data_IF_778858071333
#
_entry.id   IF_778858071333
#
_cell.length_a   1.000
_cell.length_b   1.000
_cell.length_c   1.000
_cell.angle_alpha   90.00
_cell.angle_beta   90.00
_cell.angle_gamma   90.00
#
_symmetry.space_group_name_H-M   'P 1'
#
loop_
_entity.id
_entity.type
_entity.pdbx_description
1 polymer ?
#
# COMPACT_ATOMS: atom_id res chain seq x y z
N UNK A 1 24.15 -9.72 -4.50
CA UNK A 1 23.56 -9.66 -6.05
C UNK A 1 22.90 -11.43 -5.83
N UNK A 2 21.48 -11.03 -5.88
CA UNK A 2 20.72 -12.97 -5.33
C UNK A 2 19.63 -12.20 -6.51
N UNK A 3 19.13 -13.01 -7.02
CA UNK A 3 18.07 -13.68 -8.07
C UNK A 3 16.78 -13.42 -7.76
N UNK A 4 16.30 -12.72 -8.72
CA UNK A 4 14.80 -12.48 -8.76
C UNK A 4 14.26 -13.44 -10.23
N UNK A 5 14.10 -14.70 -10.10
CA UNK A 5 13.96 -16.26 -10.31
C UNK A 5 12.40 -16.15 -10.04
N UNK A 6 11.74 -15.55 -9.60
CA UNK A 6 10.11 -16.17 -9.31
C UNK A 6 9.02 -14.97 -10.53
N UNK A 7 9.33 -14.92 -12.06
CA UNK A 7 8.07 -14.31 -12.63
C UNK A 7 8.61 -15.23 -14.40
N UNK A 8 8.73 -16.46 -14.08
CA UNK A 8 8.34 -17.03 -15.54
C UNK A 8 7.49 -18.28 -15.61
N UNK A 9 6.02 -18.19 -15.48
CA UNK A 9 5.13 -18.62 -15.94
C UNK A 9 3.28 -18.68 -15.59
N UNK A 10 3.45 -16.92 -16.46
CA UNK A 10 2.10 -16.39 -16.64
C UNK A 10 2.30 -16.32 -18.29
N UNK A 11 2.13 -16.65 -18.94
CA UNK A 11 1.78 -16.52 -20.50
C UNK A 11 0.47 -16.99 -20.34
N UNK A 12 -0.21 -15.58 -20.55
CA UNK A 12 -1.89 -16.09 -20.78
C UNK A 12 -1.98 -17.22 -21.83
N UNK A 13 -2.49 -18.77 -21.71
CA UNK A 13 -3.12 -19.34 -22.42
C UNK A 13 -3.58 -18.96 -23.50
N UNK A 14 -3.19 -18.60 -24.88
CA UNK A 14 -4.13 -18.65 -25.81
C UNK A 14 -5.40 -18.60 -25.50
N UNK A 15 -6.79 -18.08 -24.86
CA UNK A 15 -7.91 -17.70 -25.14
C UNK A 15 -8.43 -18.92 -26.25
N UNK A 16 -8.78 -20.49 -26.39
CA UNK A 16 -9.39 -21.08 -27.55
C UNK A 16 -10.14 -20.09 -27.92
N UNK A 17 -10.86 -20.41 -29.01
CA UNK A 17 -11.63 -19.82 -29.84
C UNK A 17 -12.71 -19.94 -28.73
N UNK A 18 -13.20 -18.56 -28.00
CA UNK A 18 -14.48 -18.40 -27.02
C UNK A 18 -16.07 -18.88 -27.83
N UNK A 19 -15.90 -20.27 -28.29
CA UNK A 19 -17.21 -20.27 -28.57
C UNK A 19 -18.30 -20.13 -27.99
N UNK A 20 -19.50 -19.63 -28.00
CA UNK A 20 -20.27 -19.74 -27.17
C UNK A 20 -20.78 -21.29 -26.57
N UNK A 21 -21.41 -21.22 -25.12
CA UNK A 21 -21.64 -22.98 -25.05
C UNK A 21 -22.42 -23.56 -25.44
N UNK A 22 -23.79 -22.54 -26.34
CA UNK A 22 -24.80 -22.80 -27.26
C UNK A 22 -24.30 -23.67 -28.28
N UNK A 23 -23.14 -23.39 -28.78
CA UNK A 23 -22.42 -24.30 -30.17
C UNK A 23 -22.04 -25.51 -29.73
N UNK A 24 -21.43 -25.85 -28.38
CA UNK A 24 -21.35 -27.19 -27.59
C UNK A 24 -22.77 -28.37 -27.69
N UNK A 25 -23.01 -27.78 -27.27
CA UNK A 25 -24.45 -28.00 -27.01
C UNK A 25 -25.45 -28.43 -28.60
N UNK A 26 -25.36 -27.24 -29.40
CA UNK A 26 -25.66 -27.33 -30.83
C UNK A 26 -25.07 -28.81 -31.39
N UNK A 27 -23.90 -29.04 -31.29
CA UNK A 27 -22.99 -29.70 -31.46
C UNK A 27 -23.85 -31.32 -31.26
N UNK A 28 -23.71 -31.44 -30.17
CA UNK A 28 -24.43 -32.91 -29.13
C UNK A 28 -25.25 -32.97 -29.75
N UNK A 29 -26.26 -32.16 -29.81
CA UNK A 29 -27.78 -31.96 -30.33
C UNK A 29 -27.76 -33.04 -31.76
N UNK A 30 -26.93 -32.11 -32.60
CA UNK A 30 -26.72 -32.77 -33.92
C UNK A 30 -26.25 -33.66 -33.93
N UNK A 31 -25.02 -34.29 -33.29
CA UNK A 31 -24.73 -36.13 -33.60
C UNK A 31 -25.54 -36.62 -32.83
N UNK A 32 -26.33 -36.38 -32.12
CA UNK A 32 -27.37 -37.39 -31.70
C UNK A 32 -28.44 -37.39 -32.58
N UNK A 33 -29.25 -36.33 -33.10
CA UNK A 33 -30.37 -36.02 -33.70
C UNK A 33 -30.19 -36.46 -35.26
N UNK A 34 -29.11 -35.98 -35.70
CA UNK A 34 -28.78 -36.27 -37.11
C UNK A 34 -27.86 -37.29 -37.74
N UNK A 35 -27.16 -37.95 -36.22
CA UNK A 35 -26.07 -39.05 -37.03
C UNK A 35 -26.62 -40.68 -36.12
N UNK A 36 -26.58 -39.97 -34.38
CA UNK A 36 -26.82 -41.45 -33.37
C UNK A 36 -28.40 -42.24 -33.81
N UNK A 37 -29.53 -41.32 -33.93
CA UNK A 37 -30.67 -41.34 -34.35
C UNK A 37 -30.85 -42.50 -35.66
N UNK A 38 -30.35 -41.50 -37.04
CA UNK A 38 -31.33 -41.73 -37.85
C UNK A 38 -29.91 -43.46 -38.32
N UNK A 39 -28.94 -43.19 -37.73
CA UNK A 39 -28.26 -44.38 -38.33
C UNK A 39 -28.25 -45.22 -37.54
N UNK A 40 -28.66 -45.02 -36.10
CA UNK A 40 -29.49 -46.37 -34.97
C UNK A 40 -30.66 -47.03 -36.00
N UNK A 41 -31.43 -46.08 -36.38
CA UNK A 41 -32.56 -46.72 -37.55
C UNK A 41 -32.10 -47.52 -38.90
N UNK A 42 -30.81 -47.25 -39.42
CA UNK A 42 -30.82 -47.77 -40.62
C UNK A 42 -29.91 -48.79 -40.31
N UNK A 43 -29.18 -48.99 -39.27
CA UNK A 43 -28.36 -50.14 -38.63
C UNK A 43 -29.85 -51.24 -38.49
N UNK A 44 -30.84 -50.92 -38.07
CA UNK A 44 -31.68 -51.68 -37.23
C UNK A 44 -32.12 -52.43 -38.74
N UNK A 45 -32.98 -51.40 -39.55
CA UNK A 45 -33.34 -52.02 -40.78
C UNK A 45 -32.58 -52.34 -41.65
N UNK A 46 -31.53 -52.40 -41.63
CA UNK A 46 -30.12 -53.34 -42.73
C UNK A 46 -30.30 -54.58 -42.17
N UNK A 47 -30.17 -54.66 -40.60
CA UNK A 47 -29.94 -56.18 -39.63
C UNK A 47 -31.34 -56.88 -39.96
N UNK A 48 -32.44 -56.01 -39.56
CA UNK A 48 -33.62 -56.58 -39.82
C UNK A 48 -34.19 -57.33 -41.29
N UNK A 49 -33.47 -56.46 -42.31
CA UNK A 49 -34.20 -56.93 -43.59
C UNK A 49 -33.40 -58.37 -44.12
N UNK A 50 -32.29 -58.75 -43.25
CA UNK A 50 -31.20 -59.74 -43.53
C UNK A 50 -32.58 -61.02 -43.34
N UNK A 51 -32.52 -62.53 -44.19
CA UNK A 51 -33.27 -63.18 -44.36
C UNK A 51 -32.70 -64.61 -43.69
N UNK A 52 -31.25 -64.68 -43.64
CA UNK A 52 -30.09 -65.43 -42.47
C UNK A 52 -30.22 -64.98 -41.41
N UNK A 53 -30.09 -65.52 -40.60
CA UNK A 53 -29.57 -65.35 -38.95
C UNK A 53 -27.97 -65.33 -39.07
N UNK A 54 -27.09 -65.61 -40.01
CA UNK A 54 -25.74 -65.66 -39.99
C UNK A 54 -25.29 -64.10 -40.37
N UNK A 55 -25.86 -64.53 -41.94
CA UNK A 55 -25.41 -62.70 -42.13
C UNK A 55 -25.65 -61.46 -41.40
N UNK A 56 -27.00 -61.68 -40.25
CA UNK A 56 -27.09 -60.95 -39.27
C UNK A 56 -26.21 -60.48 -38.18
N UNK A 57 -25.78 -61.51 -37.54
CA UNK A 57 -24.57 -61.82 -36.72
C UNK A 57 -23.39 -60.84 -36.90
N UNK A 58 -22.78 -61.01 -38.10
CA UNK A 58 -21.50 -60.43 -39.09
C UNK A 58 -21.73 -59.36 -39.07
N UNK A 59 -22.83 -58.62 -39.60
CA UNK A 59 -23.52 -57.17 -39.99
C UNK A 59 -23.51 -56.17 -38.40
N UNK A 60 -23.89 -56.79 -37.29
CA UNK A 60 -24.41 -56.36 -35.76
C UNK A 60 -22.30 -56.53 -35.37
N UNK A 61 -21.86 -56.93 -35.45
CA UNK A 61 -20.14 -57.02 -34.93
C UNK A 61 -19.50 -55.95 -35.96
N UNK A 62 -20.07 -55.90 -37.29
CA UNK A 62 -19.13 -54.63 -37.64
C UNK A 62 -20.27 -52.89 -37.41
N UNK A 63 -21.26 -53.17 -36.86
CA UNK A 63 -21.83 -51.49 -36.45
C UNK A 63 -21.49 -51.66 -35.15
N UNK A 64 -21.42 -52.17 -34.37
CA UNK A 64 -21.06 -51.98 -32.84
C UNK A 64 -20.24 -50.93 -32.70
N UNK A 65 -18.75 -51.24 -33.19
CA UNK A 65 -18.06 -50.38 -32.97
C UNK A 65 -18.23 -48.59 -33.88
N UNK A 66 -18.77 -48.76 -34.50
CA UNK A 66 -19.64 -47.37 -34.84
C UNK A 66 -20.25 -46.47 -33.56
N UNK A 67 -21.32 -47.49 -33.29
CA UNK A 67 -22.31 -47.04 -31.84
C UNK A 67 -21.58 -46.82 -31.08
N UNK A 68 -20.31 -47.00 -30.59
CA UNK A 68 -19.54 -46.47 -29.56
C UNK A 68 -18.64 -45.79 -29.50
N UNK A 69 -18.44 -45.41 -30.99
CA UNK A 69 -17.72 -44.00 -31.10
C UNK A 69 -18.45 -42.87 -31.22
N UNK A 70 -19.70 -43.09 -31.67
CA UNK A 70 -20.99 -42.16 -31.58
C UNK A 70 -21.44 -41.62 -29.93
N UNK A 71 -21.44 -43.08 -29.20
CA UNK A 71 -21.81 -42.50 -27.88
C UNK A 71 -20.57 -41.80 -27.66
N UNK A 72 -19.33 -42.14 -27.71
CA UNK A 72 -18.10 -41.46 -26.97
C UNK A 72 -18.24 -39.99 -27.17
N UNK A 73 -18.27 -39.37 -28.61
CA UNK A 73 -18.47 -38.24 -29.46
C UNK A 73 -19.32 -37.39 -28.42
N UNK A 74 -20.66 -37.80 -28.25
CA UNK A 74 -21.63 -37.66 -27.54
C UNK A 74 -21.44 -37.16 -25.97
N UNK A 75 -21.01 -38.14 -25.46
CA UNK A 75 -20.15 -37.65 -23.97
C UNK A 75 -19.33 -36.98 -23.53
N UNK A 76 -18.43 -36.73 -24.92
CA UNK A 76 -17.42 -35.86 -24.75
C UNK A 76 -17.94 -34.04 -24.94
N UNK A 77 -18.71 -34.25 -25.79
CA UNK A 77 -19.77 -33.00 -26.22
C UNK A 77 -20.58 -32.76 -25.26
N UNK A 78 -20.89 -33.10 -24.50
CA UNK A 78 -21.69 -33.19 -22.87
C UNK A 78 -20.78 -32.65 -21.94
N UNK A 79 -19.61 -33.26 -21.53
CA UNK A 79 -18.37 -33.26 -20.35
C UNK A 79 -18.15 -31.53 -21.05
N UNK A 80 -17.45 -31.27 -22.00
CA UNK A 80 -17.07 -30.20 -22.09
C UNK A 80 -17.93 -29.21 -22.21
N UNK A 81 -19.19 -28.94 -22.55
CA UNK A 81 -20.82 -28.20 -22.60
C UNK A 81 -20.96 -27.76 -20.87
N UNK A 82 -20.49 -28.90 -20.19
CA UNK A 82 -21.16 -28.41 -18.65
C UNK A 82 -19.98 -28.13 -18.20
N UNK A 83 -18.53 -28.55 -18.26
CA UNK A 83 -17.39 -27.55 -17.91
C UNK A 83 -17.24 -26.07 -18.41
N UNK A 84 -18.17 -25.96 -19.20
CA UNK A 84 -17.81 -24.51 -19.83
C UNK A 84 -19.19 -23.51 -18.63
N UNK A 85 -20.22 -24.31 -18.92
CA UNK A 85 -21.44 -23.88 -17.83
C UNK A 85 -20.89 -23.68 -16.81
N UNK A 86 -20.13 -24.58 -15.92
CA UNK A 86 -20.03 -24.36 -14.80
C UNK A 86 -18.46 -23.13 -14.58
N UNK A 87 -17.58 -22.87 -15.71
CA UNK A 87 -16.93 -21.74 -15.38
C UNK A 87 -17.75 -20.26 -15.71
N UNK A 88 -18.82 -20.52 -16.30
CA UNK A 88 -19.93 -19.45 -16.43
C UNK A 88 -20.22 -18.79 -15.30
N UNK A 89 -20.76 -19.82 -14.36
CA UNK A 89 -21.71 -19.77 -13.24
C UNK A 89 -20.86 -19.43 -11.91
N UNK A 90 -19.16 -19.70 -12.32
CA UNK A 90 -18.46 -19.54 -11.30
C UNK A 90 -18.07 -18.41 -11.67
N UNK A 91 -17.84 -18.03 -12.92
CA UNK A 91 -17.54 -16.12 -13.16
C UNK A 91 -18.35 -15.20 -12.68
N UNK A 92 -20.41 -15.74 -13.12
CA UNK A 92 -20.68 -14.92 -12.42
C UNK A 92 -21.12 -14.67 -10.96
N UNK A 93 -21.00 -15.91 -10.28
CA UNK A 93 -20.89 -16.01 -8.84
C UNK A 93 -19.54 -15.21 -8.13
N UNK A 94 -19.03 -15.24 -8.91
CA UNK A 94 -17.53 -14.62 -8.48
C UNK A 94 -17.51 -12.97 -8.69
N UNK A 95 -18.56 -12.63 -9.67
CA UNK A 95 -18.83 -11.11 -9.80
C UNK A 95 -20.47 -10.57 -9.12
N UNK A 96 -20.80 -11.53 -8.69
CA UNK A 96 -22.39 -11.39 -7.45
C UNK A 96 -21.20 -10.82 -6.56
N UNK A 97 -20.40 -12.05 -5.95
CA UNK A 97 -19.85 -12.41 -4.63
C UNK A 97 -18.83 -10.64 -4.14
N UNK A 98 -18.17 -10.34 -5.61
CA UNK A 98 -17.66 -8.71 -5.21
C UNK A 98 -18.33 -7.29 -5.28
N UNK A 99 -19.32 -7.83 -6.22
CA UNK A 99 -20.83 -6.61 -5.62
C UNK A 99 -21.44 -6.31 -4.73
N UNK A 100 -21.63 -7.91 -3.90
CA UNK A 100 -22.24 -7.50 -2.70
C UNK A 100 -20.65 -7.56 -1.62
N UNK A 101 -19.84 -7.78 -1.87
CA UNK A 101 -18.74 -7.18 -1.30
C UNK A 101 -18.19 -5.91 -1.15
N UNK A 102 -18.57 -5.03 -2.39
CA UNK A 102 -18.58 -3.77 -2.48
C UNK A 102 -19.80 -2.86 -1.57
N UNK A 103 -20.55 -3.55 -1.84
CA UNK A 103 -21.94 -3.18 -1.08
C UNK A 103 -21.74 -3.15 0.69
N UNK A 104 -21.35 -4.15 0.93
CA UNK A 104 -20.72 -4.49 2.48
C UNK A 104 -20.13 -3.88 2.58
N UNK A 105 -18.85 -3.02 1.94
CA UNK A 105 -17.77 -2.52 2.84
C UNK A 105 -18.21 -0.60 2.57
N UNK A 106 -19.28 -0.87 0.87
CA UNK A 106 -19.38 1.23 1.16
C UNK A 106 -20.44 1.23 2.37
N UNK A 107 -21.41 0.07 3.17
CA UNK A 107 -22.08 0.16 4.45
C UNK A 107 -21.40 0.33 5.14
N UNK A 108 -20.16 -0.19 5.67
CA UNK A 108 -19.41 0.30 6.83
C UNK A 108 -18.77 0.85 6.41
N UNK A 109 -18.18 1.97 5.71
CA UNK A 109 -17.85 2.71 5.14
C UNK A 109 -18.46 4.12 6.07
N UNK A 110 -19.69 4.05 5.63
CA UNK A 110 -21.27 5.24 5.71
C UNK A 110 -21.12 4.48 7.70
N UNK A 111 -21.35 3.78 7.99
CA UNK A 111 -21.76 3.39 8.85
C UNK A 111 -20.65 3.38 10.46
N UNK A 112 -19.62 3.24 9.69
CA UNK A 112 -17.86 3.61 10.73
C UNK A 112 -17.75 4.87 10.38
N UNK A 113 -17.67 5.91 9.60
CA UNK A 113 -18.00 7.04 9.68
C UNK A 113 -19.12 7.54 10.35
N UNK A 114 -20.21 7.65 10.52
CA UNK A 114 -21.51 8.06 11.47
C UNK A 114 -21.06 7.63 12.79
N UNK A 115 -20.32 6.55 13.16
CA UNK A 115 -20.01 5.93 14.70
C UNK A 115 -18.75 6.90 15.33
N UNK A 116 -18.11 7.46 14.35
CA UNK A 116 -17.22 8.27 14.92
C UNK A 116 -17.23 9.94 15.68
N UNK A 117 -18.31 10.03 14.72
CA UNK A 117 -19.02 11.68 15.58
C UNK A 117 -20.30 11.70 16.52
N UNK A 118 -20.30 10.20 17.41
CA UNK A 118 -20.91 9.89 18.66
C UNK A 118 -20.04 10.34 19.92
N UNK A 119 -20.75 10.65 20.87
CA UNK A 119 -20.04 11.00 21.75
C UNK A 119 -19.52 9.93 22.62
N UNK A 120 -20.12 8.93 22.28
CA UNK A 120 -19.76 7.54 23.19
C UNK A 120 -18.69 6.90 22.63
N UNK A 121 -16.93 6.72 23.70
CA UNK A 121 -16.53 5.58 23.39
C UNK A 121 -16.58 4.47 22.43
N UNK A 122 -17.38 3.97 23.00
CA UNK A 122 -17.22 2.53 22.60
C UNK A 122 -17.81 2.50 21.16
N UNK A 123 -19.12 3.53 20.95
CA UNK A 123 -19.29 3.66 19.45
C UNK A 123 -18.27 4.01 18.53
N UNK A 124 -17.53 5.11 19.01
CA UNK A 124 -16.01 5.69 18.17
C UNK A 124 -15.23 4.48 17.98
N UNK A 125 -15.23 3.63 19.11
CA UNK A 125 -13.88 2.21 18.96
C UNK A 125 -14.93 1.56 17.72
N UNK A 126 -15.78 1.21 17.61
CA UNK A 126 -16.96 0.36 16.90
C UNK A 126 -16.39 1.16 15.78
N UNK A 127 -16.33 2.17 15.25
CA UNK A 127 -16.42 3.06 13.99
C UNK A 127 -14.67 2.90 13.56
N UNK A 128 -14.01 3.23 14.33
CA UNK A 128 -12.27 2.92 13.93
C UNK A 128 -11.77 1.48 13.32
N UNK A 129 -12.90 0.29 14.16
CA UNK A 129 -13.08 -1.00 14.24
C UNK A 129 -13.54 -1.27 12.60
N UNK A 130 -14.89 -0.79 12.39
CA UNK A 130 -15.22 -0.90 10.80
C UNK A 130 -14.49 -0.38 9.85
N UNK A 131 -13.62 0.80 9.76
CA UNK A 131 -13.04 1.48 8.82
C UNK A 131 -11.96 0.83 9.01
N UNK A 132 -11.22 0.30 9.87
CA UNK A 132 -9.94 -0.51 9.83
C UNK A 132 -10.17 -1.88 8.94
N UNK A 133 -11.50 -2.40 8.81
CA UNK A 133 -12.16 -3.44 8.16
C UNK A 133 -12.56 -2.89 6.85
N UNK A 134 -12.72 -2.04 6.37
CA UNK A 134 -12.67 -1.15 4.97
C UNK A 134 -11.55 -0.63 4.62
N UNK A 135 -10.11 -0.38 5.27
CA UNK A 135 -9.08 0.17 4.58
C UNK A 135 -7.91 -0.93 4.71
N UNK A 136 -8.18 -2.17 5.70
CA UNK A 136 -7.73 -3.37 5.00
C UNK A 136 -8.32 -4.42 4.71
N UNK A 137 -8.90 -4.26 3.51
CA UNK A 137 -10.08 -4.87 2.74
C UNK A 137 -8.92 -5.08 1.64
N UNK A 138 -8.99 -6.68 0.67
CA UNK A 138 -8.21 -7.02 -0.56
C UNK A 138 -8.78 -5.91 -1.45
N UNK A 139 -9.84 -6.21 -1.48
CA UNK A 139 -10.16 -5.01 -2.38
C UNK A 139 -9.55 -3.91 -3.00
N UNK A 140 -9.42 -3.28 -1.58
CA UNK A 140 -8.77 -1.79 -1.53
C UNK A 140 -9.64 -0.64 -2.02
N UNK A 141 -10.65 -0.41 -2.88
CA UNK A 141 -11.19 0.39 -3.70
C UNK A 141 -11.82 1.43 -2.50
N UNK A 142 -12.45 0.80 -1.98
CA UNK A 142 -12.25 2.19 -0.24
C UNK A 142 -11.39 2.66 0.79
N UNK A 143 -10.15 1.89 0.43
CA UNK A 143 -9.26 1.91 1.32
C UNK A 143 -8.84 3.37 1.72
N UNK A 144 -8.50 4.26 0.70
CA UNK A 144 -8.44 5.25 0.66
C UNK A 144 -8.99 6.60 1.50
N UNK A 145 -10.30 6.21 1.23
CA UNK A 145 -11.51 6.79 1.44
C UNK A 145 -11.55 6.64 3.06
N UNK A 146 -11.56 5.47 3.34
CA UNK A 146 -11.47 5.10 5.11
C UNK A 146 -10.33 5.39 5.59
N UNK A 147 -9.09 5.67 5.37
CA UNK A 147 -7.92 6.18 5.44
C UNK A 147 -7.93 7.89 6.04
N UNK A 148 -8.70 8.35 4.64
CA UNK A 148 -8.80 9.96 5.23
C UNK A 148 -9.61 10.17 6.46
N UNK A 149 -11.03 9.18 6.84
CA UNK A 149 -11.87 9.74 7.61
C UNK A 149 -11.49 9.41 9.18
N UNK A 150 -10.53 7.99 8.97
CA UNK A 150 -9.60 7.75 10.00
C UNK A 150 -8.51 8.71 10.21
N UNK A 151 -7.77 9.46 9.60
CA UNK A 151 -6.50 10.68 9.47
C UNK A 151 -8.00 11.79 9.97
N UNK A 152 -8.60 12.48 9.62
CA UNK A 152 -9.27 13.57 10.12
C UNK A 152 -9.69 13.24 11.89
N UNK A 153 -10.62 12.05 11.91
CA UNK A 153 -10.94 11.25 13.11
C UNK A 153 -9.92 11.82 13.85
N UNK A 154 -8.44 11.68 13.63
CA UNK A 154 -7.05 11.76 14.43
C UNK A 154 -7.01 13.04 14.85
N UNK A 155 -6.58 13.86 13.74
CA UNK A 155 -6.51 15.23 13.52
C UNK A 155 -7.83 15.93 14.59
N UNK A 156 -8.60 15.72 14.54
CA UNK A 156 -9.67 16.27 15.53
C UNK A 156 -9.83 16.05 16.90
N UNK A 157 -9.28 15.11 17.29
CA UNK A 157 -9.14 14.34 18.61
C UNK A 157 -7.74 14.38 19.26
N UNK A 158 -6.24 14.50 18.76
CA UNK A 158 -5.55 14.43 19.07
C UNK A 158 -5.34 14.98 20.64
N UNK A 159 -5.36 16.72 20.39
CA UNK A 159 -5.38 17.67 21.29
C UNK A 159 -5.90 17.21 22.77
N UNK A 160 -7.27 16.83 22.49
CA UNK A 160 -8.35 17.01 23.19
C UNK A 160 -7.94 16.06 24.59
N UNK A 161 -7.45 14.79 23.86
CA UNK A 161 -6.67 13.91 24.47
C UNK A 161 -6.32 12.58 23.89
N UNK A 162 -4.87 12.88 23.65
CA UNK A 162 -3.78 11.85 23.14
C UNK A 162 -3.71 10.66 23.93
N UNK A 163 -4.22 10.57 25.06
CA UNK A 163 -4.78 9.29 25.77
C UNK A 163 -6.06 8.68 25.81
N UNK A 164 -6.68 8.96 24.65
CA UNK A 164 -8.00 7.99 24.44
C UNK A 164 -8.12 7.04 24.03
N UNK A 165 -8.56 5.90 23.92
CA UNK A 165 -8.62 4.47 23.16
C UNK A 165 -8.60 4.24 21.56
N UNK A 166 -9.64 5.49 21.47
CA UNK A 166 -10.03 5.70 20.01
C UNK A 166 -8.92 6.40 19.20
N UNK A 167 -8.62 7.26 19.45
CA UNK A 167 -6.97 7.67 18.98
C UNK A 167 -5.97 6.67 18.88
N UNK A 168 -5.81 6.11 20.20
CA UNK A 168 -4.75 4.99 19.78
C UNK A 168 -4.96 4.24 18.73
N UNK A 169 -6.19 3.63 19.01
CA UNK A 169 -6.94 2.73 18.11
C UNK A 169 -6.89 2.55 16.62
N UNK A 170 -7.25 4.42 16.76
CA UNK A 170 -6.98 5.17 14.79
C UNK A 170 -5.60 4.75 14.22
N UNK A 171 -4.74 5.50 15.12
CA UNK A 171 -3.26 5.24 14.55
C UNK A 171 -2.62 3.72 14.26
N UNK A 172 -3.29 2.41 15.23
CA UNK A 172 -3.39 1.33 15.24
C UNK A 172 -3.63 0.73 13.82
N UNK A 173 -4.55 1.02 13.25
CA UNK A 173 -5.39 0.84 11.83
C UNK A 173 -4.93 1.53 11.06
N UNK A 174 -4.71 2.51 11.24
CA UNK A 174 -3.47 3.46 9.69
C UNK A 174 -2.30 2.78 9.83
N UNK A 175 -2.16 2.49 10.47
CA UNK A 175 -0.42 1.74 10.67
C UNK A 175 -0.84 0.25 9.99
N UNK A 176 -1.84 -0.60 10.26
CA UNK A 176 -1.82 -1.51 9.72
C UNK A 176 -2.12 -1.51 8.19
N UNK A 177 -3.10 -0.88 8.10
CA UNK A 177 -3.64 -0.25 6.10
C UNK A 177 -2.28 0.15 5.55
N UNK A 178 -1.27 0.95 6.32
CA UNK A 178 0.09 1.27 5.58
C UNK A 178 1.35 0.07 5.77
N UNK A 179 0.97 -1.05 6.77
CA UNK A 179 1.64 -2.16 5.90
C UNK A 179 1.14 -3.11 4.92
N UNK A 180 -0.35 -2.98 4.43
CA UNK A 180 -0.78 -3.45 2.97
C UNK A 180 -0.55 -2.35 1.81
N UNK A 181 0.02 -1.57 2.09
CA UNK A 181 0.54 -0.80 1.08
C UNK A 181 -0.36 0.41 0.95
N UNK A 182 -1.66 0.65 1.83
CA UNK A 182 -2.85 1.62 1.67
C UNK A 182 -2.11 3.01 2.18
N UNK A 183 -2.59 3.65 1.45
CA UNK A 183 -2.51 5.24 2.16
C UNK A 183 -4.09 6.36 1.70
N UNK A 184 -3.80 7.34 2.35
CA UNK A 184 -4.84 8.50 2.47
C UNK A 184 -4.47 9.32 1.15
N UNK A 185 -5.10 10.18 0.49
CA UNK A 185 -4.79 11.07 -0.71
C UNK A 185 -4.68 12.42 0.03
N UNK A 186 -5.04 12.68 1.33
CA UNK A 186 -5.38 13.74 1.97
C UNK A 186 -3.77 13.90 3.26
N UNK A 187 -3.39 15.10 3.03
CA UNK A 187 -2.42 15.16 4.35
C UNK A 187 -2.81 15.74 5.76
N UNK A 188 -2.21 15.61 6.80
CA UNK A 188 -2.98 16.36 8.15
C UNK A 188 -2.04 17.43 8.59
N UNK A 189 -2.61 18.57 9.07
CA UNK A 189 -2.36 19.46 9.39
C UNK A 189 -2.58 20.18 11.10
N UNK A 190 -1.09 19.75 11.93
CA UNK A 190 -1.27 20.00 13.24
C UNK A 190 -0.76 21.46 13.79
N UNK A 191 -1.30 21.64 14.63
CA UNK A 191 -0.69 23.13 14.89
C UNK A 191 -0.75 22.87 16.32
N UNK A 192 0.20 23.59 16.58
CA UNK A 192 0.28 23.58 18.56
C UNK A 192 0.77 24.90 18.84
N UNK A 193 0.14 25.64 19.98
CA UNK A 193 0.60 26.78 20.30
C UNK A 193 1.88 26.77 21.00
N UNK A 194 2.81 27.49 20.44
CA UNK A 194 4.10 28.15 21.02
C UNK A 194 4.05 28.34 22.35
N UNK A 195 2.72 28.71 22.67
CA UNK A 195 2.64 29.26 23.89
C UNK A 195 2.52 28.18 25.46
N UNK A 196 2.05 26.91 25.11
CA UNK A 196 1.93 25.94 25.68
C UNK A 196 3.09 25.22 26.76
N UNK A 197 2.87 25.75 27.82
CA UNK A 197 4.21 24.88 29.09
C UNK A 197 4.74 23.22 28.57
N UNK A 198 3.63 22.67 28.11
CA UNK A 198 3.60 21.40 27.89
C UNK A 198 3.74 20.85 26.39
N UNK A 199 4.66 20.85 25.66
CA UNK A 199 5.00 20.88 24.30
C UNK A 199 5.04 19.35 24.48
N UNK A 200 3.65 18.79 23.94
CA UNK A 200 3.54 17.39 23.49
C UNK A 200 4.44 16.82 22.33
N UNK A 201 5.04 15.88 22.68
CA UNK A 201 5.81 14.50 21.50
C UNK A 201 4.90 14.00 20.85
N UNK A 202 5.47 14.72 19.56
CA UNK A 202 4.25 14.44 18.18
C UNK A 202 4.99 13.20 17.65
N UNK A 203 3.91 12.32 17.96
CA UNK A 203 3.24 10.80 17.04
C UNK A 203 2.55 10.57 16.50
N UNK A 204 2.42 11.87 14.97
CA UNK A 204 1.64 11.81 14.10
C UNK A 204 1.61 10.32 13.22
N UNK A 205 0.07 10.33 13.00
CA UNK A 205 -0.22 8.57 12.40
C UNK A 205 0.46 8.36 11.53
N UNK A 206 1.02 6.80 10.94
CA UNK A 206 1.54 6.49 9.43
C UNK A 206 0.09 6.94 8.37
N UNK A 207 0.65 7.30 7.08
CA UNK A 207 -0.37 6.57 5.94
C UNK A 207 -0.44 8.20 5.11
N UNK A 208 -0.80 9.17 6.09
CA UNK A 208 -1.14 10.86 5.43
C UNK A 208 -0.13 10.30 4.11
N UNK A 209 -0.52 11.18 2.97
CA UNK A 209 0.22 11.52 1.78
C UNK A 209 1.26 12.75 2.06
N UNK A 210 0.84 13.94 3.06
CA UNK A 210 1.79 14.71 3.84
C UNK A 210 1.35 15.10 5.29
N UNK A 211 1.80 15.62 5.71
CA UNK A 211 2.24 16.08 6.93
C UNK A 211 2.58 17.79 7.36
N UNK A 212 2.28 18.41 7.70
CA UNK A 212 2.25 19.84 8.10
C UNK A 212 1.88 19.94 9.66
N UNK A 213 3.33 19.85 10.30
CA UNK A 213 3.34 20.14 11.84
C UNK A 213 3.71 21.64 11.88
N UNK A 214 3.08 22.36 12.73
CA UNK A 214 3.77 23.23 13.45
C UNK A 214 3.49 23.63 15.12
N UNK A 215 4.51 23.79 15.59
CA UNK A 215 5.05 24.38 17.14
C UNK A 215 5.57 22.77 17.50
N UNK A 216 5.32 23.14 19.07
CA UNK A 216 5.21 21.33 19.57
C UNK A 216 6.88 20.55 19.41
N UNK A 217 7.31 19.56 19.99
CA UNK A 217 8.23 19.36 20.40
C UNK A 217 8.01 17.54 19.61
N UNK A 218 9.08 17.25 18.70
CA UNK A 218 10.09 15.58 18.41
C UNK A 218 11.07 15.21 18.92
N UNK A 219 11.00 14.16 20.23
CA UNK A 219 11.67 13.34 20.18
C UNK A 219 12.41 12.41 19.60
N UNK A 220 13.90 11.84 19.78
CA UNK A 220 14.28 10.71 18.94
C UNK A 220 13.85 9.67 18.77
N UNK A 221 12.78 9.32 19.58
CA UNK A 221 12.18 7.90 19.66
C UNK A 221 10.74 8.01 18.40
N UNK A 222 10.58 9.33 18.72
CA UNK A 222 9.05 9.94 18.03
C UNK A 222 9.51 10.19 16.75
N UNK A 223 10.21 10.72 16.03
CA UNK A 223 10.82 11.19 14.82
C UNK A 223 11.14 9.96 14.48
N UNK A 224 12.01 8.72 14.50
CA UNK A 224 12.50 7.31 14.21
C UNK A 224 11.15 6.67 13.42
N UNK A 225 9.86 6.94 14.36
CA UNK A 225 8.71 6.16 13.92
C UNK A 225 7.91 6.85 12.35
N UNK A 226 8.44 7.98 12.38
CA UNK A 226 7.83 8.63 11.24
C UNK A 226 7.99 8.07 9.71
N UNK A 227 7.20 8.10 8.83
CA UNK A 227 7.14 7.40 7.38
C UNK A 227 8.00 8.64 6.72
N UNK A 228 9.18 7.46 6.26
CA UNK A 228 9.98 7.87 5.40
C UNK A 228 9.35 8.62 3.81
N UNK A 229 8.40 7.71 3.64
CA UNK A 229 8.04 7.97 2.11
C UNK A 229 6.50 8.88 2.42
N UNK A 230 6.38 9.57 3.50
CA UNK A 230 5.52 10.71 3.90
C UNK A 230 6.06 12.43 3.59
N UNK A 231 5.49 12.92 2.80
CA UNK A 231 6.16 14.64 3.19
C UNK A 231 5.70 15.37 4.34
N UNK A 232 7.00 15.91 4.85
CA UNK A 232 6.81 16.49 5.83
C UNK A 232 7.76 18.10 5.72
N UNK A 233 6.24 18.40 6.61
CA UNK A 233 6.52 20.18 6.52
C UNK A 233 6.46 20.18 8.11
N UNK A 234 7.59 20.43 8.69
CA UNK A 234 7.96 21.56 10.33
C UNK A 234 7.82 22.47 10.11
N UNK A 235 6.99 23.26 10.76
CA UNK A 235 7.46 24.55 11.12
C UNK A 235 7.43 24.83 12.57
N UNK A 236 8.31 25.74 13.18
CA UNK A 236 8.71 25.92 14.30
C UNK A 236 8.82 24.90 15.55
N UNK A 237 8.90 23.61 15.16
CA UNK A 237 9.19 22.61 15.85
C UNK A 237 10.50 22.29 16.34
N UNK A 238 10.29 21.86 17.80
CA UNK A 238 11.64 21.69 18.45
C UNK A 238 11.77 20.06 18.14
N UNK A 239 12.97 19.94 17.66
CA UNK A 239 13.53 18.16 17.91
C UNK A 239 14.90 18.21 18.51
N UNK A 240 14.39 17.06 19.14
CA UNK A 240 15.99 16.77 20.33
C UNK A 240 16.21 15.41 20.18
N UNK A 241 17.26 15.23 20.04
CA UNK A 241 18.03 13.68 20.04
C UNK A 241 18.13 12.80 18.92
N UNK A 242 17.31 13.76 17.34
CA UNK A 242 17.34 13.09 16.14
C UNK A 242 18.07 12.95 15.17
N UNK A 243 18.17 11.63 14.61
CA UNK A 243 18.57 11.58 13.58
C UNK A 243 18.26 11.65 12.50
N UNK A 244 18.77 13.24 11.59
CA UNK A 244 18.11 13.52 10.70
C UNK A 244 18.81 13.47 9.06
N UNK A 245 18.28 12.06 8.35
CA UNK A 245 19.17 11.58 7.24
C UNK A 245 18.17 12.14 6.22
N UNK A 246 18.79 11.88 4.88
CA UNK A 246 17.76 12.47 3.51
C UNK A 246 16.53 11.97 3.61
N UNK A 247 15.68 12.57 3.02
CA UNK A 247 14.20 12.01 3.37
C UNK A 247 13.60 13.61 2.46
N UNK A 248 12.03 13.49 2.14
CA UNK A 248 11.13 14.06 1.93
C UNK A 248 10.44 15.20 3.52
N UNK A 249 11.70 15.80 3.88
CA UNK A 249 11.50 16.49 5.44
C UNK A 249 11.90 17.94 4.86
N UNK A 250 11.03 18.99 5.22
CA UNK A 250 11.03 20.16 5.11
C UNK A 250 10.96 20.85 6.43
N UNK A 251 11.68 22.03 6.76
CA UNK A 251 11.92 22.59 7.93
C UNK A 251 11.92 23.55 7.79
N UNK A 252 11.16 24.61 8.70
CA UNK A 252 11.11 25.75 8.30
C UNK A 252 11.21 26.70 9.93
N UNK A 253 11.81 27.10 10.71
CA UNK A 253 12.23 27.78 11.65
C UNK A 253 12.26 26.54 12.74
N UNK A 254 13.01 25.96 12.58
CA UNK A 254 12.67 24.50 13.91
C UNK A 254 13.80 24.89 14.59
N UNK A 255 13.88 24.01 15.49
CA UNK A 255 15.24 24.29 16.32
C UNK A 255 15.53 22.73 16.82
N UNK A 256 16.47 22.43 16.37
CA UNK A 256 17.37 21.35 16.76
C UNK A 256 18.45 21.27 17.93
N UNK A 257 18.06 20.11 18.68
CA UNK A 257 19.05 20.21 20.28
C UNK A 257 19.51 18.75 19.91
N UNK A 258 20.35 18.66 20.47
CA UNK A 258 21.20 17.53 20.73
C UNK A 258 21.07 16.21 19.68
N UNK A 259 21.11 16.74 17.97
CA UNK A 259 20.95 16.13 16.59
C UNK A 259 22.12 15.69 15.69
N UNK A 260 21.91 14.68 15.40
CA UNK A 260 22.71 14.17 14.36
C UNK A 260 22.01 14.39 12.93
N UNK A 261 23.22 15.09 11.84
CA UNK A 261 22.66 15.77 11.26
C UNK A 261 23.36 15.25 10.12
N UNK A 262 22.71 13.71 8.94
CA UNK A 262 23.53 12.76 8.72
C UNK A 262 23.97 13.33 7.03
N UNK A 263 22.52 14.14 6.61
CA UNK A 263 22.64 14.10 4.79
C UNK A 263 21.36 14.79 4.63
N UNK A 264 21.46 16.35 4.53
CA UNK A 264 20.15 17.06 3.60
C UNK A 264 20.26 16.67 1.73
N UNK A 265 18.94 16.33 1.78
CA UNK A 265 18.90 15.78 0.19
C UNK A 265 19.25 16.80 -0.96
N UNK A 266 20.63 16.79 -1.75
CA UNK A 266 21.67 17.20 -2.74
C UNK A 266 20.54 16.93 -4.41
N UNK A 267 19.31 16.54 -4.22
CA UNK A 267 18.60 16.77 -5.28
C UNK A 267 17.97 18.25 -5.41
N UNK A 268 18.71 18.61 -6.51
CA UNK A 268 18.61 20.22 -7.05
C UNK A 268 16.69 20.44 -7.40
N UNK A 269 17.24 21.44 -6.30
CA UNK A 269 15.65 21.72 -6.44
C UNK A 269 14.73 21.57 -5.32
N UNK A 270 14.98 20.59 -3.99
CA UNK A 270 14.66 20.94 -2.84
C UNK A 270 15.26 21.92 -1.60
N UNK A 271 14.17 22.73 -1.32
CA UNK A 271 14.72 24.05 -0.73
C UNK A 271 15.90 23.58 0.70
N UNK A 272 16.33 24.95 1.06
CA UNK A 272 18.24 23.97 1.72
C UNK A 272 17.66 24.84 3.44
N UNK A 273 17.51 23.92 3.84
CA UNK A 273 17.66 23.90 5.40
C UNK A 273 17.92 24.71 6.35
N UNK A 274 18.85 25.48 5.40
CA UNK A 274 19.08 26.95 6.48
C UNK A 274 19.02 28.22 6.36
N UNK A 275 17.65 28.25 4.91
CA UNK A 275 17.72 29.71 4.55
C UNK A 275 16.51 29.86 6.00
N UNK A 276 15.62 29.59 6.56
CA UNK A 276 14.55 29.76 7.38
C UNK A 276 14.58 29.78 9.29
N UNK A 277 15.69 30.63 9.54
CA UNK A 277 16.15 30.79 10.74
C UNK A 277 15.67 29.77 11.47
N UNK A 278 16.14 28.07 10.82
CA UNK A 278 17.15 27.29 11.47
C UNK A 278 17.96 27.30 13.01
N UNK A 279 17.84 27.05 14.15
CA UNK A 279 18.70 26.93 14.73
C UNK A 279 19.17 25.76 15.55
N UNK A 280 20.46 25.31 15.74
CA UNK A 280 21.28 24.47 15.74
C UNK A 280 21.87 24.25 17.29
N UNK A 281 21.78 23.29 18.33
CA UNK A 281 22.57 23.99 19.45
C UNK A 281 23.01 21.96 19.56
N UNK A 282 24.13 22.09 20.93
CA UNK A 282 24.58 20.62 20.61
C UNK A 282 24.84 19.73 19.73
N UNK A 283 24.31 19.66 18.43
CA UNK A 283 24.19 18.88 17.09
C UNK A 283 25.03 18.44 16.19
N UNK A 284 25.34 17.40 16.28
CA UNK A 284 26.23 16.93 15.70
C UNK A 284 26.40 16.28 14.09
N UNK A 285 27.46 17.32 13.24
CA UNK A 285 27.47 17.78 12.26
C UNK A 285 28.30 16.23 10.78
N UNK A 286 29.26 15.52 11.60
CA UNK A 286 29.88 14.29 11.54
C UNK A 286 29.46 13.80 9.99
N UNK A 287 30.33 13.72 8.78
CA UNK A 287 29.62 13.56 7.38
C UNK A 287 28.80 14.02 6.87
N UNK A 288 28.36 15.26 7.89
CA UNK A 288 27.50 15.97 6.63
C UNK A 288 27.38 16.36 5.47
N UNK A 289 26.74 16.57 4.42
CA UNK A 289 26.60 17.07 3.66
C UNK A 289 25.69 18.22 2.81
N UNK A 290 26.83 19.62 3.39
CA UNK A 290 26.37 21.32 3.41
C UNK A 290 26.34 21.49 1.94
N UNK A 291 25.46 22.61 1.65
CA UNK A 291 25.95 23.53 0.52
C UNK A 291 26.42 24.51 0.67
N UNK A 292 27.97 25.03 0.18
CA UNK A 292 28.54 26.40 1.23
C UNK A 292 27.83 27.54 1.00
N UNK A 293 27.08 27.98 0.11
CA UNK A 293 26.25 29.19 -0.20
C UNK A 293 25.11 29.00 0.89
N UNK A 294 24.50 28.35 0.94
CA UNK A 294 23.32 28.81 1.80
C UNK A 294 24.12 28.34 3.27
N UNK A 295 25.12 27.74 3.59
CA UNK A 295 25.69 28.05 4.65
C UNK A 295 26.34 29.20 5.17
N UNK A 296 26.71 29.52 4.26
CA UNK A 296 27.64 31.13 4.35
C UNK A 296 26.18 32.03 4.73
N UNK A 297 25.05 32.02 4.35
CA UNK A 297 24.54 33.10 3.97
C UNK A 297 23.73 32.60 5.81
N UNK A 298 23.93 31.97 6.18
CA UNK A 298 22.91 31.49 7.32
C UNK A 298 24.27 31.92 8.53
N UNK A 299 25.77 31.85 8.50
CA UNK A 299 26.63 32.13 9.05
C UNK A 299 26.50 33.64 9.22
N UNK A 300 26.24 34.48 7.67
CA UNK A 300 26.44 35.74 8.03
C UNK A 300 25.49 36.32 8.36
N UNK A 301 23.82 35.72 8.63
CA UNK A 301 22.76 36.21 9.48
C UNK A 301 22.81 35.80 10.63
N UNK A 302 23.23 34.77 11.11
CA UNK A 302 22.95 34.00 12.77
C UNK A 302 24.07 33.88 13.18
N UNK A 303 25.62 33.72 13.00
CA UNK A 303 26.40 34.16 13.43
C UNK A 303 27.01 32.17 13.20
N UNK A 304 28.25 32.16 13.90
CA UNK A 304 28.65 30.77 13.74
C UNK A 304 28.11 29.48 14.28
N UNK A 305 28.22 28.68 14.00
CA UNK A 305 27.37 27.25 14.62
C UNK A 305 28.00 27.04 15.73
N UNK A 306 29.26 27.47 16.02
CA UNK A 306 30.63 26.72 16.83
C UNK A 306 30.09 27.69 18.25
N UNK A 307 29.24 29.16 18.44
CA UNK A 307 28.60 28.94 19.47
C UNK A 307 27.42 28.86 20.60
N UNK A 308 26.95 27.56 19.96
CA UNK A 308 25.93 27.04 20.08
C UNK A 308 26.04 25.97 20.23
N UNK A 309 27.97 25.14 20.79
CA UNK A 309 28.70 24.03 20.75
C UNK A 309 27.90 22.90 19.94
N UNK A 310 27.61 23.44 18.67
CA UNK A 310 27.57 21.98 17.27
C UNK A 310 28.92 21.87 16.90
N UNK A 311 29.10 20.56 16.75
CA UNK A 311 30.13 19.68 16.21
C UNK A 311 30.61 18.72 15.18
N UNK A 312 31.65 18.33 14.89
CA UNK A 312 31.60 17.66 13.96
C UNK A 312 33.14 16.69 14.63
N UNK A 313 33.19 15.64 14.60
CA UNK A 313 34.44 14.82 14.85
C UNK A 313 35.45 14.77 13.70
N UNK A 314 36.80 14.55 14.50
CA UNK A 314 38.11 14.69 13.67
C UNK A 314 38.25 13.96 12.51
N UNK A 315 37.71 12.56 12.59
CA UNK A 315 37.85 11.29 11.70
C UNK A 315 36.63 11.34 10.52
N UNK A 316 35.96 12.30 10.73
CA UNK A 316 34.60 12.68 9.98
C UNK A 316 33.75 14.34 9.37
N UNK A 317 34.84 15.08 9.06
CA UNK A 317 34.19 16.27 9.14
C UNK A 317 33.21 16.23 8.13
N UNK A 318 32.48 17.53 7.98
CA UNK A 318 31.36 17.97 7.20
C UNK A 318 32.04 18.09 5.51
N UNK A 319 31.18 17.56 4.75
CA UNK A 319 31.70 18.15 3.23
C UNK A 319 30.70 19.28 2.36
N UNK A 320 31.24 19.66 1.36
CA UNK A 320 30.46 20.91 1.37
C UNK A 320 31.04 21.26 -0.27
N UNK A 321 30.29 21.84 -1.58
CA UNK A 321 30.52 21.75 -2.66
C UNK A 321 31.82 22.74 -2.85
N UNK A 322 31.77 23.35 -1.72
CA UNK A 322 33.21 24.79 -2.04
C UNK A 322 33.93 24.63 -0.36
N UNK A 323 35.17 25.52 -0.35
CA UNK A 323 35.78 25.31 0.58
C UNK A 323 34.74 26.13 2.03
N UNK A 324 34.55 25.70 3.14
CA UNK A 324 34.49 26.21 4.23
C UNK A 324 35.46 25.74 5.37
N UNK A 325 36.28 26.96 6.23
CA UNK A 325 37.26 26.18 7.16
C UNK A 325 36.05 26.39 8.23
N UNK A 326 35.67 24.77 8.38
CA UNK A 326 35.34 24.00 9.87
C UNK A 326 35.87 24.51 11.04
N UNK A 327 36.85 24.65 11.05
CA UNK A 327 37.12 25.10 12.15
C UNK A 327 36.87 26.34 12.95
N UNK A 328 36.30 27.04 12.28
CA UNK A 328 35.79 28.41 12.53
C UNK A 328 34.34 28.50 12.89
N UNK A 329 33.94 27.34 12.15
CA UNK A 329 32.12 27.43 12.38
C UNK A 329 31.64 26.03 12.87
N UNK A 330 32.45 25.08 13.44
CA UNK A 330 31.78 23.99 14.47
C UNK A 330 33.03 23.59 15.32
N UNK A 331 32.54 23.08 16.05
CA UNK A 331 33.78 22.26 17.44
C UNK A 331 34.46 21.27 17.19
N UNK A 332 35.87 21.20 16.61
CA UNK A 332 36.62 19.59 16.40
C UNK A 332 36.83 18.91 17.25
N UNK A 333 35.64 18.16 17.74
CA UNK A 333 35.92 16.45 18.65
C UNK A 333 37.18 16.01 18.54
N UNK A 334 37.62 15.10 19.50
CA UNK A 334 38.45 13.65 18.87
C UNK A 334 37.77 12.46 18.34
N UNK A 335 38.15 12.06 17.41
CA UNK A 335 37.63 10.88 16.94
C UNK A 335 37.52 9.88 18.42
N UNK A 336 38.04 9.62 19.61
CA UNK A 336 37.92 8.71 20.83
C UNK A 336 36.75 9.40 21.37
N UNK A 337 36.00 10.64 21.18
CA UNK A 337 34.74 11.02 22.11
C UNK A 337 33.61 10.58 21.44
N UNK A 338 33.84 9.77 20.01
CA UNK A 338 32.63 9.22 19.20
C UNK A 338 32.21 8.45 20.30
N UNK A 339 30.99 8.59 21.09
CA UNK A 339 30.41 7.45 21.64
C UNK A 339 29.71 6.12 20.71
N UNK A 340 29.76 4.49 20.46
CA UNK A 340 29.46 3.52 19.60
C UNK A 340 27.80 3.39 20.23
#
# INVERSE_FOLDING_TARGET
MAGNDRNKEDRPVSDWPNMDPRWWMLAAVTVTFGLAIPGAIFAAVAVFSQKMPETAHDMVTVIVPFGTIVLALITFFTVVWRGLLTDQQVKEQRRQNNAKDDEMLTKLLVDGAGLLGDENEAKRMAGVSALNTVATAPNGSYSSNAMEILLEFWEHNYRADNTTRAVRNTSSALAQAVRLGRRANTGIYVFEDERSPNLSDWSPPPGAQFVFLRGGFIGKNSFAKLDRNTRWTMNQVSLEGCIIEAGSWEFFTCRFKGCTIATPPLKSGAENWFHERSSFEDCDFSGAAIDANDFRSYVQEYGSLRVHNNFYYEDDPPVSNASIDWLNELLCLPASMRAD
#
